data_IF_946078673232
#
_entry.id   IF_946078673232
#
_cell.length_a   1.000
_cell.length_b   1.000
_cell.length_c   1.000
_cell.angle_alpha   90.00
_cell.angle_beta   90.00
_cell.angle_gamma   90.00
#
_symmetry.space_group_name_H-M   'P 1'
#
loop_
_entity.id
_entity.type
_entity.pdbx_description
1 polymer ?
#
# COMPACT_ATOMS: atom_id res chain seq x y z
N UNK A 1 -41.52 17.85 18.58
CA UNK A 1 -42.61 17.23 19.23
C UNK A 1 -43.18 17.66 20.15
N UNK A 2 -43.86 18.12 21.16
CA UNK A 2 -44.00 18.97 22.53
C UNK A 2 -45.29 17.57 23.13
N UNK A 3 -44.61 17.15 24.49
CA UNK A 3 -46.29 16.29 25.08
C UNK A 3 -46.42 16.80 26.49
N UNK A 4 -47.89 17.23 26.79
CA UNK A 4 -48.19 17.19 28.21
C UNK A 4 -47.43 16.46 29.27
N UNK A 5 -46.85 17.08 29.86
CA UNK A 5 -46.03 16.43 30.88
C UNK A 5 -47.63 15.59 31.87
N UNK A 6 -48.48 15.97 31.86
CA UNK A 6 -48.94 15.64 33.00
C UNK A 6 -50.31 14.24 32.12
N UNK A 7 -50.99 14.46 31.11
CA UNK A 7 -51.73 13.78 30.40
C UNK A 7 -50.67 12.46 29.26
N UNK A 8 -50.03 13.12 28.96
CA UNK A 8 -49.19 12.37 27.27
C UNK A 8 -49.54 12.97 26.34
N UNK A 9 -50.77 13.87 25.96
CA UNK A 9 -50.96 13.91 24.86
C UNK A 9 -50.11 14.88 24.22
N UNK A 10 -49.67 14.43 22.49
CA UNK A 10 -49.04 15.39 21.82
C UNK A 10 -49.30 16.74 21.82
N UNK A 11 -48.58 17.82 21.58
CA UNK A 11 -49.52 19.17 21.35
C UNK A 11 -48.58 20.23 20.50
N UNK A 12 -49.71 20.32 19.91
CA UNK A 12 -48.99 21.80 18.57
C UNK A 12 -48.19 22.91 19.44
N UNK A 13 -47.48 23.45 18.95
CA UNK A 13 -46.18 24.81 19.16
C UNK A 13 -46.85 25.59 19.79
N UNK A 14 -48.47 25.55 19.32
CA UNK A 14 -48.89 27.00 19.50
C UNK A 14 -49.99 27.22 21.06
N UNK A 15 -50.18 26.14 21.42
CA UNK A 15 -50.86 25.89 22.70
C UNK A 15 -50.31 26.19 23.87
N UNK A 16 -51.20 27.33 24.08
CA UNK A 16 -50.81 28.08 25.80
C UNK A 16 -51.13 27.10 26.90
N UNK A 17 -52.10 26.43 26.68
CA UNK A 17 -52.44 24.89 27.56
C UNK A 17 -52.74 24.06 27.00
N UNK A 18 -52.88 22.78 27.77
CA UNK A 18 -53.58 21.57 27.32
C UNK A 18 -54.84 21.42 27.14
N UNK A 19 -55.21 20.88 25.85
CA UNK A 19 -56.59 21.02 25.78
C UNK A 19 -57.40 19.89 26.67
N UNK A 20 -56.83 19.00 27.23
CA UNK A 20 -57.59 17.73 27.65
C UNK A 20 -57.41 17.76 28.93
N UNK A 21 -56.28 18.58 30.18
CA UNK A 21 -56.05 18.77 31.27
C UNK A 21 -55.85 20.02 31.46
N UNK A 22 -56.19 21.17 30.92
CA UNK A 22 -56.21 22.61 31.02
C UNK A 22 -54.42 22.72 31.73
N UNK A 23 -53.48 21.85 31.74
CA UNK A 23 -52.39 22.10 32.26
C UNK A 23 -51.09 23.29 31.56
N UNK A 24 -50.83 24.13 32.36
CA UNK A 24 -50.48 25.24 31.49
C UNK A 24 -48.98 25.00 30.90
N UNK A 25 -48.94 25.28 29.19
CA UNK A 25 -47.65 24.79 28.82
C UNK A 25 -46.70 25.87 28.41
N UNK A 26 -45.59 25.43 28.72
CA UNK A 26 -44.37 26.71 28.72
C UNK A 26 -43.47 26.68 27.40
N UNK A 27 -43.60 26.75 26.60
CA UNK A 27 -42.12 26.18 25.74
C UNK A 27 -41.46 27.12 25.99
N UNK A 28 -39.60 26.49 26.09
CA UNK A 28 -38.74 27.27 26.03
C UNK A 28 -38.02 27.34 24.71
N UNK A 29 -37.83 29.08 24.71
CA UNK A 29 -37.22 29.32 23.02
C UNK A 29 -35.89 28.84 23.12
N UNK A 30 -35.77 27.62 22.21
CA UNK A 30 -34.49 26.54 22.40
C UNK A 30 -33.30 28.26 21.63
N UNK A 31 -32.19 28.97 22.20
CA UNK A 31 -31.63 29.81 21.82
C UNK A 31 -30.46 28.76 20.81
N UNK A 32 -29.70 29.14 19.84
CA UNK A 32 -29.29 28.59 18.74
C UNK A 32 -27.97 27.94 19.62
N UNK A 33 -27.38 28.13 20.54
CA UNK A 33 -26.85 27.89 21.45
C UNK A 33 -26.77 26.54 22.15
N UNK A 34 -27.70 26.28 22.69
CA UNK A 34 -28.68 25.36 23.72
C UNK A 34 -28.51 23.93 22.42
N UNK A 35 -28.55 24.01 21.17
CA UNK A 35 -28.65 23.30 20.12
C UNK A 35 -27.03 22.55 19.95
N UNK A 36 -25.61 23.02 20.46
CA UNK A 36 -25.04 22.76 20.15
C UNK A 36 -24.56 21.67 21.47
N UNK A 37 -25.01 21.86 22.61
CA UNK A 37 -24.55 20.62 24.19
C UNK A 37 -24.32 19.57 23.60
N UNK A 38 -24.96 18.70 22.17
CA UNK A 38 -24.86 17.44 22.12
C UNK A 38 -23.58 17.30 20.59
N UNK A 39 -22.41 17.62 20.54
CA UNK A 39 -21.74 17.80 19.32
C UNK A 39 -22.34 16.64 18.38
N UNK A 40 -22.54 17.30 17.28
CA UNK A 40 -24.02 16.74 16.19
C UNK A 40 -22.98 15.16 15.87
N UNK A 41 -23.60 14.46 15.73
CA UNK A 41 -22.92 13.28 14.90
C UNK A 41 -22.27 12.88 14.00
N UNK A 42 -22.43 14.30 13.33
CA UNK A 42 -21.74 14.48 11.97
C UNK A 42 -20.68 15.06 12.06
N UNK A 43 -20.12 15.72 13.29
CA UNK A 43 -18.77 16.06 13.77
C UNK A 43 -17.88 15.09 14.64
N UNK A 44 -18.13 13.78 14.47
CA UNK A 44 -17.48 12.42 14.66
C UNK A 44 -16.46 12.50 13.69
N UNK A 45 -15.56 13.40 14.91
CA UNK A 45 -14.15 13.34 13.88
C UNK A 45 -13.73 12.43 13.19
N UNK A 46 -13.94 12.25 12.19
CA UNK A 46 -13.10 11.07 11.14
C UNK A 46 -11.71 10.89 11.99
N UNK A 47 -11.55 9.64 12.48
CA UNK A 47 -9.85 9.40 13.11
C UNK A 47 -9.12 10.04 11.91
N UNK A 48 -8.49 11.17 12.52
CA UNK A 48 -7.39 11.79 11.98
C UNK A 48 -6.63 10.62 11.21
N UNK A 49 -6.80 10.37 10.06
CA UNK A 49 -6.23 9.98 8.89
C UNK A 49 -4.48 10.08 9.04
N UNK A 50 -3.96 9.62 9.91
CA UNK A 50 -2.53 9.90 9.98
C UNK A 50 -1.90 9.28 8.82
N UNK A 51 -1.42 10.27 7.96
CA UNK A 51 -1.21 10.76 6.78
C UNK A 51 0.30 9.91 7.00
N UNK A 52 0.32 8.54 7.00
CA UNK A 52 1.78 7.52 7.09
C UNK A 52 2.28 7.94 5.63
N UNK A 53 2.04 9.17 4.84
CA UNK A 53 2.65 9.36 3.88
C UNK A 53 4.06 10.09 4.42
N UNK A 54 4.96 9.89 4.30
CA UNK A 54 6.60 10.05 4.48
C UNK A 54 6.85 11.25 4.65
N UNK A 55 6.97 12.22 4.77
CA UNK A 55 7.10 13.54 4.37
C UNK A 55 8.23 13.59 3.43
N UNK A 56 8.36 14.66 2.64
CA UNK A 56 9.44 15.28 1.71
C UNK A 56 11.16 14.67 2.56
N UNK A 57 11.06 15.44 3.86
CA UNK A 57 12.30 15.51 4.73
C UNK A 57 12.63 14.25 4.78
N UNK A 58 11.36 12.77 4.95
CA UNK A 58 12.32 11.47 5.07
C UNK A 58 12.94 10.80 3.52
N UNK A 59 12.56 11.48 2.68
CA UNK A 59 12.74 10.72 1.45
C UNK A 59 14.66 11.56 1.31
N UNK A 60 14.31 12.72 1.47
CA UNK A 60 15.31 13.72 1.57
C UNK A 60 16.93 12.34 2.69
N UNK A 61 16.30 12.58 3.86
CA UNK A 61 17.44 11.85 4.70
C UNK A 61 17.84 10.45 4.29
N UNK A 62 16.79 9.56 3.79
CA UNK A 62 16.74 8.28 3.47
C UNK A 62 18.19 8.02 1.74
N UNK A 63 17.54 9.49 1.18
CA UNK A 63 18.80 9.33 0.10
C UNK A 63 19.85 9.67 0.68
N UNK A 64 20.55 10.55 1.86
CA UNK A 64 21.73 10.96 1.96
C UNK A 64 22.07 9.15 2.95
N UNK A 65 21.30 8.74 3.71
CA UNK A 65 21.76 7.70 4.12
C UNK A 65 22.43 6.66 3.17
N UNK A 66 21.75 6.53 2.23
CA UNK A 66 21.93 5.58 1.41
C UNK A 66 23.37 6.02 0.05
N UNK A 67 23.12 7.47 -0.20
CA UNK A 67 24.34 8.25 -1.10
C UNK A 67 25.85 7.92 0.01
N UNK A 68 25.77 8.00 1.21
CA UNK A 68 27.31 7.92 1.65
C UNK A 68 27.86 6.58 1.82
N UNK A 69 27.25 5.21 2.03
CA UNK A 69 27.96 3.86 1.18
C UNK A 69 28.19 3.75 -0.06
N UNK A 70 27.12 4.45 -0.83
CA UNK A 70 27.33 4.62 -2.21
C UNK A 70 28.63 5.02 -2.81
N UNK A 71 29.28 6.19 -2.16
CA UNK A 71 30.11 7.21 -2.64
C UNK A 71 31.56 6.26 -2.03
N UNK A 72 31.28 6.01 -0.85
CA UNK A 72 32.45 5.05 -0.03
C UNK A 72 32.98 3.69 -0.74
N UNK A 73 31.89 3.18 -1.22
CA UNK A 73 31.97 2.08 -1.75
C UNK A 73 32.93 2.03 -3.28
N UNK A 74 32.13 2.79 -3.94
CA UNK A 74 32.93 3.58 -5.07
C UNK A 74 34.12 4.35 -5.15
N UNK A 75 34.71 5.09 -4.30
CA UNK A 75 35.95 5.12 -4.04
C UNK A 75 36.90 4.50 -3.66
N UNK A 76 36.53 3.90 -2.65
CA UNK A 76 37.20 2.32 -2.00
C UNK A 76 37.95 1.48 -3.80
N UNK A 77 36.97 1.21 -4.09
CA UNK A 77 37.01 0.55 -5.53
C UNK A 77 37.75 1.10 -6.88
N UNK A 78 37.49 2.36 -7.11
CA UNK A 78 38.07 3.20 -8.01
C UNK A 78 39.81 3.18 -7.43
N UNK A 79 39.93 3.52 -6.20
CA UNK A 79 41.66 3.49 -5.72
C UNK A 79 42.27 2.37 -6.16
N UNK A 80 41.97 1.26 -5.99
CA UNK A 80 42.24 0.02 -5.90
C UNK A 80 42.52 -0.65 -7.01
N UNK A 81 41.34 -0.49 -8.38
CA UNK A 81 41.51 -1.00 -9.55
C UNK A 81 41.17 -0.22 -10.77
N UNK A 82 40.77 1.15 -10.77
CA UNK A 82 40.60 2.16 -11.69
C UNK A 82 39.02 1.73 -12.28
N UNK A 83 38.42 0.45 -11.61
CA UNK A 83 37.24 0.14 -12.58
C UNK A 83 36.14 -0.10 -11.62
N UNK A 84 34.96 -0.09 -11.87
CA UNK A 84 34.41 -0.77 -10.80
C UNK A 84 34.02 -2.32 -11.41
N UNK A 85 34.36 -2.95 -9.66
CA UNK A 85 34.31 -4.52 -10.16
C UNK A 85 33.89 -4.83 -8.53
N UNK A 86 33.89 -4.76 -7.03
CA UNK A 86 33.03 -5.74 -6.10
C UNK A 86 32.16 -4.41 -6.30
N UNK A 87 32.17 -3.36 -6.34
CA UNK A 87 31.32 -2.21 -5.66
C UNK A 87 29.98 -2.14 -6.23
N UNK A 88 30.30 -3.04 -7.57
CA UNK A 88 29.15 -2.87 -7.90
C UNK A 88 27.60 -3.56 -7.21
N UNK A 89 27.77 -4.74 -7.05
CA UNK A 89 26.71 -5.59 -6.10
C UNK A 89 26.30 -5.03 -5.24
N UNK A 90 26.92 -3.94 -4.35
CA UNK A 90 26.49 -2.93 -3.02
C UNK A 90 25.78 -1.84 -3.72
N UNK A 91 26.07 -1.55 -4.40
CA UNK A 91 25.79 0.15 -4.75
C UNK A 91 24.43 -0.77 -5.65
N UNK A 92 24.35 -1.64 -6.90
CA UNK A 92 23.13 -2.41 -7.44
C UNK A 92 21.77 -2.61 -5.65
N UNK A 93 22.51 -3.17 -4.65
CA UNK A 93 21.53 -3.68 -3.75
C UNK A 93 20.91 -2.06 -3.18
N UNK A 94 21.59 -0.98 -3.20
CA UNK A 94 21.23 0.05 -2.46
C UNK A 94 20.03 0.85 -3.15
N UNK A 95 20.92 0.78 -4.83
CA UNK A 95 19.81 1.64 -5.37
C UNK A 95 18.23 0.79 -5.69
N UNK A 96 18.25 0.01 -5.35
CA UNK A 96 17.53 -1.37 -5.32
C UNK A 96 16.35 -1.05 -3.69
N UNK A 97 16.75 -1.21 -2.86
CA UNK A 97 16.58 -0.48 -1.62
C UNK A 97 15.74 1.11 -1.58
N UNK A 98 16.86 1.84 -2.16
CA UNK A 98 15.99 3.23 -2.55
C UNK A 98 14.78 3.50 -3.29
N UNK A 99 15.00 2.75 -4.35
CA UNK A 99 14.15 2.38 -4.80
C UNK A 99 12.16 1.94 -4.42
N UNK A 100 12.77 0.88 -4.11
CA UNK A 100 11.54 0.16 -3.39
C UNK A 100 11.04 0.97 -1.90
N UNK A 101 11.81 1.75 -1.37
CA UNK A 101 11.59 2.97 0.08
C UNK A 101 10.83 4.30 -0.48
N UNK A 102 11.50 4.65 -1.63
CA UNK A 102 11.17 6.32 -2.12
C UNK A 102 10.16 6.66 -2.82
N UNK A 103 10.50 5.26 -3.76
CA UNK A 103 9.33 5.67 -4.89
C UNK A 103 7.70 5.48 -4.56
N UNK A 104 7.56 4.77 -2.87
CA UNK A 104 6.06 4.75 -2.21
C UNK A 104 5.56 6.04 -1.71
N UNK A 105 6.80 6.52 -1.22
CA UNK A 105 6.73 7.62 -0.36
C UNK A 105 7.09 9.40 -1.22
N UNK A 106 7.31 9.28 -2.58
CA UNK A 106 7.00 10.34 -3.31
C UNK A 106 5.28 9.94 -3.68
N UNK A 107 5.09 9.20 -3.65
CA UNK A 107 3.27 9.10 -4.45
C UNK A 107 2.53 9.93 -3.33
N UNK A 108 1.48 11.15 -4.19
CA UNK A 108 1.07 11.82 -3.37
C UNK A 108 -0.60 10.50 -3.34
N UNK A 109 -0.66 10.02 -4.35
CA UNK A 109 -2.07 8.67 -4.29
C UNK A 109 -1.56 7.70 -4.47
N UNK A 110 -1.94 6.56 -3.67
CA UNK A 110 -1.38 5.95 -3.20
C UNK A 110 -2.13 4.80 -4.34
N UNK A 111 -1.88 4.52 -5.31
CA UNK A 111 -2.34 3.54 -6.09
C UNK A 111 -1.69 1.84 -5.77
N UNK A 112 -2.06 1.05 -4.95
CA UNK A 112 -0.97 -0.37 -4.08
C UNK A 112 -0.63 -0.78 -5.22
N UNK A 113 -1.70 -1.10 -6.70
CA UNK A 113 -1.26 -2.24 -7.76
C UNK A 113 -0.07 -1.18 -8.65
N UNK A 114 0.12 0.34 -8.47
CA UNK A 114 1.04 1.06 -9.46
C UNK A 114 2.80 0.04 -8.66
N UNK A 115 2.45 0.70 -7.18
CA UNK A 115 3.60 0.37 -6.39
C UNK A 115 4.29 -1.05 -6.49
N UNK A 116 3.12 -1.98 -5.93
CA UNK A 116 3.79 -3.11 -6.67
C UNK A 116 4.18 -3.66 -7.81
N UNK A 117 3.87 -2.81 -8.77
CA UNK A 117 4.24 -3.08 -9.97
C UNK A 117 5.31 -2.88 -10.27
N UNK A 118 5.87 -1.28 -9.72
CA UNK A 118 6.90 -1.01 -10.14
C UNK A 118 7.92 -1.84 -9.30
N UNK A 119 7.78 -1.79 -8.13
CA UNK A 119 8.99 -2.84 -7.36
C UNK A 119 9.12 -4.21 -7.60
N UNK A 120 8.06 -4.96 -8.40
CA UNK A 120 8.45 -6.20 -8.70
C UNK A 120 9.36 -5.79 -10.40
N UNK A 121 9.05 -4.94 -11.30
CA UNK A 121 9.74 -4.97 -12.59
C UNK A 121 11.45 -3.91 -11.43
N UNK A 122 11.18 -3.34 -11.00
CA UNK A 122 12.66 -3.13 -9.95
C UNK A 122 13.76 -4.30 -9.79
N UNK A 123 12.86 -5.34 -8.65
CA UNK A 123 13.25 -5.93 -8.75
C UNK A 123 14.20 -6.90 -9.99
N UNK A 124 13.47 -7.63 -11.04
CA UNK A 124 13.51 -8.05 -12.19
C UNK A 124 14.94 -7.52 -12.82
N UNK A 125 14.54 -5.91 -12.89
CA UNK A 125 15.94 -5.33 -13.57
C UNK A 125 17.02 -5.56 -12.48
N UNK A 126 17.16 -5.64 -11.28
CA UNK A 126 18.33 -5.98 -10.72
C UNK A 126 19.05 -7.06 -10.70
N UNK A 127 17.86 -8.69 -10.77
CA UNK A 127 18.20 -9.51 -11.11
C UNK A 127 18.69 -9.89 -12.16
N UNK A 128 18.36 -9.66 -13.50
CA UNK A 128 18.99 -9.72 -14.76
C UNK A 128 20.49 -8.46 -14.78
N UNK A 129 20.75 -7.11 -14.41
CA UNK A 129 21.80 -7.10 -13.73
C UNK A 129 23.01 -7.54 -13.01
N UNK A 130 22.67 -8.35 -12.12
CA UNK A 130 23.37 -8.87 -11.55
C UNK A 130 24.15 -9.85 -12.36
N UNK A 131 23.26 -10.76 -13.22
CA UNK A 131 23.11 -12.05 -14.24
C UNK A 131 24.47 -11.93 -15.07
N UNK A 132 24.38 -10.43 -15.64
CA UNK A 132 25.10 -9.78 -17.14
C UNK A 132 26.64 -9.38 -16.69
N UNK A 133 26.32 -9.24 -15.06
CA UNK A 133 27.97 -8.53 -14.32
C UNK A 133 28.14 -9.57 -14.15
N UNK A 134 27.57 -10.76 -13.62
CA UNK A 134 28.65 -11.80 -13.03
C UNK A 134 29.23 -12.51 -14.26
N UNK A 135 28.57 -12.38 -15.57
CA UNK A 135 29.17 -12.89 -16.54
C UNK A 135 29.50 -14.51 -17.20
N UNK A 136 28.52 -15.02 -16.13
CA UNK A 136 28.21 -16.35 -15.93
C UNK A 136 27.61 -17.05 -17.21
N UNK A 137 28.20 -18.11 -18.07
CA UNK A 137 27.48 -19.21 -19.41
C UNK A 137 26.01 -19.43 -19.08
N UNK A 138 25.64 -19.14 -17.79
CA UNK A 138 24.14 -19.82 -17.20
C UNK A 138 23.82 -18.68 -16.66
N UNK A 139 22.32 -18.15 -17.63
CA UNK A 139 21.54 -17.18 -16.93
C UNK A 139 20.48 -17.61 -16.37
N UNK A 140 21.05 -17.97 -14.84
CA UNK A 140 20.54 -17.80 -13.27
C UNK A 140 19.43 -17.29 -13.10
N UNK A 141 19.86 -16.20 -13.54
CA UNK A 141 18.29 -15.29 -13.45
C UNK A 141 17.04 -15.64 -13.95
N UNK A 142 17.09 -16.10 -15.25
CA UNK A 142 15.77 -16.63 -16.10
C UNK A 142 14.95 -16.89 -14.94
N UNK A 143 14.91 -18.24 -14.20
CA UNK A 143 14.02 -18.63 -13.47
C UNK A 143 14.07 -18.26 -12.12
N UNK A 144 14.14 -17.07 -11.55
CA UNK A 144 13.93 -16.33 -10.53
C UNK A 144 12.98 -15.30 -11.25
N UNK A 145 13.35 -14.47 -12.60
CA UNK A 145 12.37 -13.64 -13.07
C UNK A 145 11.19 -14.08 -13.59
N UNK A 146 11.29 -15.14 -13.86
CA UNK A 146 9.85 -15.67 -14.76
C UNK A 146 8.76 -16.12 -13.43
N UNK A 147 9.61 -16.77 -12.16
CA UNK A 147 8.93 -17.06 -11.19
C UNK A 147 7.91 -15.41 -10.68
N UNK A 148 9.16 -14.35 -10.69
CA UNK A 148 8.36 -12.91 -10.41
C UNK A 148 7.42 -12.79 -11.07
N UNK A 149 7.35 -12.64 -12.53
CA UNK A 149 6.47 -12.78 -14.06
C UNK A 149 4.91 -13.44 -13.69
N UNK A 150 5.18 -14.70 -13.33
CA UNK A 150 4.32 -15.60 -13.01
C UNK A 150 3.35 -14.83 -11.73
N UNK A 151 3.85 -14.60 -10.66
CA UNK A 151 3.11 -13.90 -9.72
C UNK A 151 2.79 -12.69 -9.93
N UNK A 152 3.42 -11.90 -10.33
CA UNK A 152 2.87 -10.84 -10.53
C UNK A 152 1.40 -10.67 -11.78
N UNK A 153 1.91 -11.65 -12.30
CA UNK A 153 0.45 -11.81 -14.04
C UNK A 153 -1.04 -12.50 -13.03
N UNK A 154 -0.50 -13.12 -11.99
CA UNK A 154 -1.62 -13.88 -11.16
C UNK A 154 -2.30 -12.60 -9.90
N UNK A 155 -1.12 -12.10 -9.61
CA UNK A 155 -1.62 -10.78 -9.01
C UNK A 155 -2.39 -9.30 -9.85
N UNK A 156 -2.01 -9.63 -11.00
CA UNK A 156 -2.71 -8.56 -12.01
C UNK A 156 -4.59 -9.37 -12.48
N UNK A 157 -4.36 -10.68 -12.68
CA UNK A 157 -5.93 -11.32 -12.89
C UNK A 157 -6.57 -11.06 -11.74
N UNK A 158 -5.98 -11.43 -10.36
CA UNK A 158 -7.11 -11.77 -9.45
C UNK A 158 -7.31 -10.16 -8.94
N UNK A 159 -6.64 -9.40 -9.23
CA UNK A 159 -7.28 -7.52 -9.11
C UNK A 159 -7.98 -7.55 -10.03
N UNK A 160 -8.13 -7.94 -11.67
CA UNK A 160 -9.28 -7.36 -12.29
C UNK A 160 -10.68 -8.39 -12.36
N UNK A 161 -9.93 -9.65 -12.67
CA UNK A 161 -11.43 -10.84 -12.23
C UNK A 161 -11.83 -11.40 -11.22
N UNK A 162 -10.78 -11.25 -9.88
CA UNK A 162 -11.26 -11.78 -8.98
C UNK A 162 -12.45 -11.12 -8.06
N UNK A 163 -12.98 -9.82 -8.30
CA UNK A 163 -14.61 -9.79 -7.45
C UNK A 163 -15.57 -10.72 -7.92
N UNK A 164 -15.85 -11.59 -9.02
CA UNK A 164 -16.70 -12.39 -9.39
C UNK A 164 -16.50 -14.00 -8.89
N UNK A 165 -15.44 -14.33 -9.08
CA UNK A 165 -14.74 -15.76 -8.26
C UNK A 165 -13.62 -15.81 -7.67
N UNK A 166 -13.33 -15.39 -6.38
CA UNK A 166 -11.88 -15.03 -5.94
C UNK A 166 -11.44 -16.63 -5.87
N UNK A 167 -12.00 -18.05 -5.84
CA UNK A 167 -11.92 -19.07 -5.37
C UNK A 167 -11.11 -19.99 -6.28
N UNK A 168 -12.08 -19.59 -7.86
CA UNK A 168 -11.75 -20.40 -8.69
C UNK A 168 -10.15 -19.65 -9.77
N UNK A 169 -10.28 -18.62 -9.30
CA UNK A 169 -8.64 -17.63 -9.79
C UNK A 169 -7.65 -18.30 -8.49
N UNK A 170 -7.75 -18.43 -7.18
CA UNK A 170 -6.43 -19.08 -6.74
C UNK A 170 -6.81 -20.59 -6.98
N UNK A 171 -7.32 -21.65 -6.92
CA UNK A 171 -7.19 -22.76 -7.54
C UNK A 171 -6.54 -22.61 -8.48
N UNK A 172 -6.64 -21.95 -9.72
CA UNK A 172 -5.71 -21.99 -11.19
C UNK A 172 -4.51 -21.58 -10.79
N UNK A 173 -4.29 -19.93 -9.73
CA UNK A 173 -2.82 -20.10 -9.17
C UNK A 173 -2.02 -20.45 -9.16
N UNK A 174 -2.72 -21.53 -7.80
CA UNK A 174 -1.72 -22.64 -7.48
C UNK A 174 -1.69 -23.73 -8.47
N UNK A 175 -2.54 -24.44 -9.13
CA UNK A 175 -2.03 -25.44 -10.08
C UNK A 175 -1.01 -24.32 -11.20
N UNK A 176 -0.99 -23.42 -11.33
CA UNK A 176 -0.44 -23.15 -12.18
C UNK A 176 1.11 -22.67 -11.92
N UNK A 177 1.15 -22.54 -10.73
CA UNK A 177 3.01 -22.36 -9.85
C UNK A 177 2.92 -24.08 -9.67
N UNK A 178 2.56 -24.77 -9.85
CA UNK A 178 2.98 -26.22 -9.08
C UNK A 178 3.28 -26.72 -10.50
N UNK A 179 2.85 -26.55 -11.87
CA UNK A 179 3.20 -26.71 -13.17
C UNK A 179 4.33 -26.14 -13.38
N UNK A 180 4.71 -24.46 -13.17
CA UNK A 180 5.82 -24.19 -13.32
C UNK A 180 7.05 -24.94 -12.82
N UNK A 181 6.71 -25.23 -11.08
CA UNK A 181 7.68 -25.88 -10.39
C UNK A 181 8.79 -27.12 -11.09
N UNK A 182 7.24 -27.81 -11.72
CA UNK A 182 7.74 -28.89 -12.54
C UNK A 182 8.75 -29.09 -13.67
N UNK A 183 8.08 -27.71 -14.40
CA UNK A 183 8.76 -27.84 -15.73
C UNK A 183 10.06 -27.30 -15.01
N UNK A 184 10.77 -26.06 -14.31
CA UNK A 184 12.19 -25.97 -13.89
C UNK A 184 12.64 -27.05 -13.28
N UNK A 185 11.93 -28.44 -12.52
CA UNK A 185 12.72 -29.46 -11.97
C UNK A 185 13.33 -30.75 -12.89
N UNK A 186 12.18 -30.33 -14.12
CA UNK A 186 12.62 -31.07 -15.82
C UNK A 186 13.74 -30.69 -16.22
N UNK A 187 13.72 -29.04 -16.36
CA UNK A 187 14.94 -28.63 -17.41
C UNK A 187 16.51 -28.69 -16.71
N UNK A 188 16.47 -28.53 -15.27
CA UNK A 188 17.34 -28.42 -14.25
C UNK A 188 18.02 -30.39 -14.54
N UNK A 189 17.38 -31.12 -14.36
CA UNK A 189 17.10 -33.03 -14.72
C UNK A 189 17.86 -32.87 -16.01
N UNK A 190 17.52 -32.13 -16.54
CA UNK A 190 18.26 -32.43 -18.47
C UNK A 190 20.02 -31.62 -18.37
N UNK A 191 19.92 -30.54 -17.98
CA UNK A 191 21.26 -29.85 -17.39
C UNK A 191 22.02 -30.71 -16.80
N UNK A 192 21.73 -31.53 -16.13
CA UNK A 192 22.62 -32.75 -15.39
C UNK A 192 23.02 -33.78 -15.89
N UNK A 193 22.70 -34.01 -16.59
CA UNK A 193 22.66 -35.01 -17.37
C UNK A 193 23.79 -34.71 -19.17
#
# INVERSE_FOLDING_TARGET
MAYCVKCGVELDRNLTACPLCNTPVYYREETDEEIQRYPNRSQRTRPRQVNLVPSKAFVYLMTFIIAIPIAVCLMIDFKGNRTVTWSFYPIASLLLLWILIAYPALMKRYSFIKVITIDVYSVMLFLISLDIYSGGDVYWSVYPVASLLLVWIWFLLINLFGKKNKYFMFIIGYISTGLYLYLIEQADRKSTR
#
